data_IF_882903957921
#
_entry.id   IF_882903957921
#
_cell.length_a   1.000
_cell.length_b   1.000
_cell.length_c   1.000
_cell.angle_alpha   90.00
_cell.angle_beta   90.00
_cell.angle_gamma   90.00
#
_symmetry.space_group_name_H-M   'P 1'
#
loop_
_entity.id
_entity.type
_entity.pdbx_description
1 polymer ?
#
# COMPACT_ATOMS: atom_id res chain seq x y z
N UNK A 1 11.59 9.02 7.60
CA UNK A 1 10.92 8.49 6.84
C UNK A 1 9.69 8.74 5.65
N UNK A 2 9.61 9.14 5.36
CA UNK A 2 8.19 10.03 4.55
C UNK A 2 7.86 8.87 3.28
N UNK A 3 6.95 8.38 3.55
CA UNK A 3 6.14 7.81 2.98
C UNK A 3 4.34 8.08 3.52
N UNK A 4 3.72 8.52 2.17
CA UNK A 4 2.62 9.05 1.99
C UNK A 4 1.87 7.98 1.28
N UNK A 5 0.38 7.98 1.32
CA UNK A 5 -0.54 6.84 0.70
C UNK A 5 -1.53 8.15 -0.65
N UNK A 6 -2.08 7.67 -1.89
CA UNK A 6 -2.91 8.44 -2.35
C UNK A 6 -3.37 7.69 -3.16
N UNK A 7 -4.94 7.95 -3.46
CA UNK A 7 -6.00 7.93 -4.36
C UNK A 7 -5.13 7.25 -5.55
N UNK A 8 -5.35 5.63 -6.53
CA UNK A 8 -5.04 5.73 -8.05
C UNK A 8 -6.20 6.66 -8.72
N UNK A 9 -7.04 7.30 -8.08
CA UNK A 9 -7.89 7.92 -9.08
C UNK A 9 -7.59 9.37 -9.17
N UNK A 10 -6.76 9.85 -7.86
CA UNK A 10 -5.91 11.30 -8.13
C UNK A 10 -4.64 11.26 -9.13
N UNK A 11 -4.67 12.61 -9.54
CA UNK A 11 -3.85 13.11 -11.01
C UNK A 11 -2.23 12.30 -10.23
N UNK A 12 -1.30 11.55 -11.03
CA UNK A 12 -0.24 11.21 -10.45
C UNK A 12 0.08 12.93 -10.60
N UNK A 13 1.41 12.95 -10.06
CA UNK A 13 2.57 14.02 -9.77
C UNK A 13 4.10 14.00 -9.44
N UNK A 14 4.52 14.80 -10.21
CA UNK A 14 6.06 14.43 -9.87
C UNK A 14 6.38 14.52 -7.85
N UNK A 15 6.26 15.53 -7.40
CA UNK A 15 5.85 15.43 -5.79
C UNK A 15 5.56 13.93 -5.08
N UNK A 16 5.15 12.95 -6.10
CA UNK A 16 4.54 11.68 -5.39
C UNK A 16 5.93 11.07 -5.49
N UNK A 17 6.84 11.17 -6.08
CA UNK A 17 8.37 10.58 -5.88
C UNK A 17 8.11 9.43 -6.50
N UNK A 18 8.93 7.78 -5.44
CA UNK A 18 8.23 6.29 -6.33
C UNK A 18 6.48 5.84 -6.04
N UNK A 19 6.24 5.62 -7.09
CA UNK A 19 5.25 5.28 -6.50
C UNK A 19 4.29 3.56 -6.80
N UNK A 20 4.20 3.19 -5.61
CA UNK A 20 3.43 1.86 -5.25
C UNK A 20 2.52 1.75 -5.30
N UNK A 21 2.06 0.63 -6.09
CA UNK A 21 0.45 0.13 -6.13
C UNK A 21 1.05 -1.09 -5.15
N UNK A 22 -0.56 -0.56 -3.80
CA UNK A 22 -0.09 -1.78 -2.53
C UNK A 22 -1.85 -2.39 -2.68
N UNK A 23 -2.53 -2.47 -3.73
CA UNK A 23 -3.57 -3.10 -3.97
C UNK A 23 -3.20 -4.76 -4.38
N UNK A 24 -4.12 -5.67 -4.68
CA UNK A 24 -3.81 -7.16 -5.26
C UNK A 24 -4.62 -6.84 -6.35
N UNK A 25 -5.32 -5.97 -7.04
CA UNK A 25 -5.96 -6.05 -8.22
C UNK A 25 -5.70 -4.38 -8.83
N UNK A 26 -5.35 -4.47 -9.94
CA UNK A 26 -5.32 -3.65 -11.00
C UNK A 26 -6.52 -2.51 -10.40
N UNK A 27 -6.39 -1.22 -10.56
CA UNK A 27 -7.81 -0.05 -10.40
C UNK A 27 -8.48 -0.12 -11.05
N UNK A 28 -9.87 -0.28 -11.62
CA UNK A 28 -10.67 -0.36 -12.62
C UNK A 28 -10.77 1.08 -12.56
N UNK A 29 -10.55 1.10 -14.35
CA UNK A 29 -10.69 2.78 -14.92
C UNK A 29 -9.55 3.34 -15.03
N UNK A 30 -8.48 2.85 -14.72
CA UNK A 30 -6.91 3.42 -14.94
C UNK A 30 -6.21 2.29 -15.43
N UNK A 31 -5.44 3.22 -16.60
CA UNK A 31 -4.42 3.08 -17.55
C UNK A 31 -3.36 3.06 -16.92
N UNK A 32 -2.18 2.23 -18.06
CA UNK A 32 -1.03 1.49 -16.99
C UNK A 32 -0.27 3.61 -17.11
N UNK A 33 -0.48 4.12 -18.45
CA UNK A 33 -0.01 5.19 -18.86
C UNK A 33 0.21 6.32 -17.41
N UNK A 34 -1.68 6.30 -17.10
CA UNK A 34 -1.58 7.57 -16.15
C UNK A 34 -1.48 7.16 -14.18
N UNK A 35 -1.21 5.98 -14.48
CA UNK A 35 -1.13 5.17 -12.94
C UNK A 35 0.41 5.89 -12.76
N UNK A 36 1.75 6.05 -13.73
CA UNK A 36 2.44 6.15 -13.41
C UNK A 36 3.49 5.26 -12.26
N UNK A 37 3.24 4.04 -12.58
CA UNK A 37 3.45 3.18 -11.03
C UNK A 37 5.14 2.61 -11.62
N UNK A 38 6.18 2.65 -10.14
CA UNK A 38 7.12 2.21 -10.35
C UNK A 38 6.96 0.84 -10.20
N UNK A 39 5.84 0.37 -9.26
CA UNK A 39 5.92 -1.35 -8.46
C UNK A 39 4.83 -1.38 -8.26
N UNK A 40 4.43 -2.59 -8.61
CA UNK A 40 3.20 -3.22 -8.16
C UNK A 40 3.73 -4.77 -7.01
N UNK A 41 3.79 -4.64 -6.03
CA UNK A 41 4.26 -5.66 -4.93
C UNK A 41 2.86 -6.31 -4.47
N UNK A 42 1.95 -7.22 -5.00
CA UNK A 42 1.20 -7.73 -5.23
C UNK A 42 0.71 -8.31 -3.82
N UNK A 43 1.64 -8.84 -3.15
CA UNK A 43 2.03 -9.61 -1.86
C UNK A 43 1.84 -8.80 -0.92
N UNK A 44 2.10 -7.45 -1.17
CA UNK A 44 1.76 -6.56 0.38
C UNK A 44 0.05 -6.53 0.53
N UNK A 45 -0.90 -7.06 -0.83
CA UNK A 45 -2.53 -6.71 -0.15
C UNK A 45 -2.61 -7.51 1.09
N UNK A 46 -3.30 -7.32 1.51
CA UNK A 46 -4.09 -8.35 2.49
C UNK A 46 -4.74 -9.59 1.57
N UNK A 47 -4.80 -10.20 2.11
CA UNK A 47 -5.26 -11.96 1.98
C UNK A 47 -6.42 -11.71 1.02
N UNK A 48 -7.18 -12.39 -0.08
CA UNK A 48 -8.33 -11.98 -0.19
C UNK A 48 -9.56 -12.85 0.91
N UNK A 49 -9.27 -13.29 1.36
CA UNK A 49 -10.09 -13.90 2.79
C UNK A 49 -10.43 -12.84 3.44
N UNK A 50 -9.41 -12.07 4.37
CA UNK A 50 -9.18 -11.07 4.75
C UNK A 50 -10.08 -9.42 4.23
N UNK A 51 -9.66 -9.34 2.71
CA UNK A 51 -10.61 -8.49 2.32
C UNK A 51 -11.88 -8.82 2.17
N UNK A 52 -12.13 -10.22 2.02
CA UNK A 52 -13.78 -10.26 2.03
C UNK A 52 -14.74 -10.32 3.44
N UNK A 53 -13.85 -10.34 4.34
CA UNK A 53 -14.35 -10.72 5.87
C UNK A 53 -14.54 -9.01 6.27
N UNK A 54 -13.53 -8.37 5.72
CA UNK A 54 -13.20 -6.54 6.22
C UNK A 54 -14.32 -6.25 5.52
N UNK A 55 -14.65 -5.94 4.12
CA UNK A 55 -15.47 -4.91 3.42
C UNK A 55 -15.54 -3.72 3.64
N UNK A 56 -14.38 -3.12 4.24
CA UNK A 56 -14.01 -1.72 4.22
C UNK A 56 -14.55 -1.42 5.47
N UNK A 57 -15.36 -2.09 6.19
CA UNK A 57 -16.43 -2.04 7.51
C UNK A 57 -15.53 -1.17 8.55
N UNK A 58 -15.99 0.46 8.86
CA UNK A 58 -15.10 0.93 9.82
C UNK A 58 -15.11 -0.17 10.93
N UNK A 59 -16.14 -0.57 11.55
CA UNK A 59 -16.66 -1.40 12.71
C UNK A 59 -15.67 -2.54 13.26
N UNK A 60 -14.77 -3.48 11.78
CA UNK A 60 -13.99 -4.39 12.16
C UNK A 60 -12.37 -3.65 11.75
N UNK A 61 -12.54 -2.80 11.79
CA UNK A 61 -11.02 -2.03 11.27
C UNK A 61 -10.00 -2.48 11.94
N UNK A 62 -10.17 -2.11 13.48
CA UNK A 62 -9.43 -2.72 14.45
C UNK A 62 -8.89 -4.22 14.37
N UNK A 63 -9.95 -5.13 14.03
CA UNK A 63 -9.69 -6.25 13.71
C UNK A 63 -9.21 -6.40 12.51
N UNK A 64 -9.36 -6.19 11.94
CA UNK A 64 -8.91 -6.06 10.26
C UNK A 64 -6.89 -5.52 10.47
N UNK A 65 -6.95 -4.53 11.14
CA UNK A 65 -5.74 -4.23 11.69
C UNK A 65 -4.93 -4.92 12.43
N UNK A 66 -5.35 -5.87 13.21
CA UNK A 66 -4.79 -6.75 13.59
C UNK A 66 -4.43 -8.06 12.90
N UNK A 67 -5.32 -8.50 12.18
CA UNK A 67 -5.33 -9.83 11.10
C UNK A 67 -3.86 -9.22 10.51
N UNK A 68 -4.11 -7.92 9.49
CA UNK A 68 -3.27 -7.48 8.74
C UNK A 68 -2.24 -7.97 8.51
N UNK A 69 -2.07 -6.78 10.18
CA UNK A 69 -0.58 -7.18 10.65
C UNK A 69 0.25 -8.72 10.70
N UNK A 70 -0.46 -9.30 10.90
CA UNK A 70 -0.24 -10.90 11.28
C UNK A 70 0.37 -11.67 9.73
N UNK A 71 -0.50 -10.99 8.82
CA UNK A 71 -0.27 -11.25 7.47
C UNK A 71 1.48 -10.91 7.18
N UNK A 72 1.38 -9.29 7.57
CA UNK A 72 2.51 -8.90 7.28
C UNK A 72 3.93 -9.40 8.10
N UNK A 73 3.99 -9.71 9.22
CA UNK A 73 4.75 -10.51 9.76
C UNK A 73 5.24 -12.00 9.43
N UNK A 74 4.08 -12.61 9.14
CA UNK A 74 4.20 -14.41 9.28
C UNK A 74 3.96 -14.93 7.89
N UNK A 75 3.45 -14.30 6.59
CA UNK A 75 3.15 -14.97 5.56
C UNK A 75 4.55 -14.77 4.99
N UNK A 76 5.12 -15.55 4.41
CA UNK A 76 6.73 -16.00 3.98
C UNK A 76 6.93 -14.05 2.72
N UNK A 77 5.88 -14.80 2.02
CA UNK A 77 5.99 -13.73 0.24
C UNK A 77 5.20 -12.18 0.87
N UNK A 78 4.60 -12.07 1.72
CA UNK A 78 4.36 -10.54 2.53
C UNK A 78 5.69 -10.18 2.87
N UNK A 79 6.36 -11.03 4.13
CA UNK A 79 7.48 -10.67 5.17
C UNK A 79 8.82 -10.42 4.13
N UNK A 80 8.87 -11.31 2.85
CA UNK A 80 9.68 -10.73 1.40
C UNK A 80 9.14 -9.25 0.75
N UNK A 81 8.59 -9.16 0.55
CA UNK A 81 8.21 -7.83 0.03
C UNK A 81 8.02 -6.71 1.06
N UNK A 82 7.62 -6.97 2.24
CA UNK A 82 8.17 -5.91 3.18
C UNK A 82 9.74 -5.80 3.13
N UNK A 83 10.23 -6.59 3.30
CA UNK A 83 11.61 -6.43 3.09
C UNK A 83 12.39 -5.60 1.74
N UNK A 84 11.81 -6.22 0.79
CA UNK A 84 12.26 -5.51 -0.59
C UNK A 84 11.70 -3.95 -0.68
N UNK A 85 10.23 -3.28 0.19
CA UNK A 85 9.99 -1.86 -0.35
C UNK A 85 10.88 -1.45 0.97
N UNK A 86 10.80 -2.23 2.01
CA UNK A 86 11.81 -0.96 2.99
C UNK A 86 13.04 -0.68 2.81
N UNK A 87 13.78 -1.49 1.81
CA UNK A 87 15.12 -1.02 1.15
C UNK A 87 14.71 -0.36 0.08
N UNK A 88 13.73 0.01 -0.56
CA UNK A 88 13.51 0.67 -1.59
C UNK A 88 13.24 2.26 -0.76
N UNK A 89 12.22 1.99 -0.05
CA UNK A 89 12.08 3.39 0.93
C UNK A 89 13.30 3.92 1.38
N UNK A 90 14.14 3.09 2.02
CA UNK A 90 15.16 3.99 2.14
C UNK A 90 16.77 4.14 1.64
N UNK A 91 16.35 3.16 0.30
CA UNK A 91 16.76 4.05 -0.74
C UNK A 91 16.66 5.22 -1.58
N UNK A 92 15.37 5.72 -1.56
CA UNK A 92 14.79 6.38 -1.90
C UNK A 92 15.13 7.69 -0.92
N UNK A 93 14.49 7.89 0.13
CA UNK A 93 14.93 8.54 1.23
C UNK A 93 16.13 9.32 1.52
N UNK A 94 17.24 8.65 0.90
CA UNK A 94 18.85 8.91 0.90
C UNK A 94 18.52 9.61 -0.23
N UNK A 95 18.27 9.41 -1.42
CA UNK A 95 18.21 10.63 -2.22
C UNK A 95 17.33 11.48 -2.46
N UNK A 96 16.48 11.94 -1.49
CA UNK A 96 15.40 12.69 -1.32
C UNK A 96 14.23 12.87 -2.34
N UNK A 97 14.17 11.11 -2.76
CA UNK A 97 12.97 11.25 -2.99
C UNK A 97 12.04 10.34 -2.51
N UNK A 98 10.47 10.69 -1.81
CA UNK A 98 9.46 10.61 -1.34
C UNK A 98 9.29 9.16 -1.96
N UNK A 99 8.08 8.31 -1.49
CA UNK A 99 7.45 7.15 -1.49
C UNK A 99 6.07 7.22 -1.31
N UNK A 100 5.26 6.74 -2.39
CA UNK A 100 3.81 6.93 -2.16
C UNK A 100 3.28 5.77 -2.56
N UNK A 101 2.50 5.73 -1.85
CA UNK A 101 1.61 4.16 -1.51
C UNK A 101 0.08 4.45 -2.23
N UNK A 102 0.23 4.06 -3.35
CA UNK A 102 -1.25 3.77 -4.35
C UNK A 102 -2.33 3.06 -4.09
N UNK A 103 -3.22 3.44 -4.04
CA UNK A 103 -4.61 2.79 -3.74
C UNK A 103 -6.23 2.90 -4.65
N UNK A 104 -6.61 2.19 -4.58
CA UNK A 104 -8.29 2.29 -5.22
C UNK A 104 -9.46 2.31 -4.48
N UNK A 105 -9.22 1.98 -2.75
CA UNK A 105 -10.32 2.49 -2.37
C UNK A 105 -10.87 4.25 -2.21
N UNK A 106 -12.19 3.98 -1.99
CA UNK A 106 -12.90 5.49 -2.23
C UNK A 106 -12.73 5.96 -0.52
N UNK A 107 -12.23 5.36 0.52
CA UNK A 107 -12.38 6.08 1.95
C UNK A 107 -10.84 6.12 2.27
N UNK A 108 -10.36 7.31 2.22
CA UNK A 108 -9.26 8.06 2.58
C UNK A 108 -8.37 7.24 3.65
N UNK A 109 -9.30 7.21 4.71
CA UNK A 109 -9.26 7.07 6.36
C UNK A 109 -9.17 5.42 6.43
N UNK A 110 -10.30 4.84 5.64
CA UNK A 110 -10.84 3.22 5.70
C UNK A 110 -10.23 2.70 4.30
N UNK A 111 -8.51 2.32 4.69
CA UNK A 111 -7.93 1.34 3.70
C UNK A 111 -6.76 0.96 4.14
N UNK A 112 -6.16 -0.21 3.35
CA UNK A 112 -4.86 -0.69 4.04
C UNK A 112 -3.69 -0.24 3.78
N UNK A 113 -3.83 0.56 3.03
CA UNK A 113 -2.34 1.53 2.53
C UNK A 113 -2.62 2.29 3.92
N UNK A 114 -3.15 2.77 4.61
CA UNK A 114 -2.72 3.72 5.73
C UNK A 114 -2.22 2.76 6.73
N UNK A 115 -2.75 1.39 7.00
CA UNK A 115 -2.23 0.80 7.96
C UNK A 115 -0.95 0.34 7.53
N UNK A 116 -0.89 0.07 5.99
CA UNK A 116 0.53 -0.03 5.76
C UNK A 116 1.80 0.57 6.05
N UNK A 117 1.19 1.81 5.95
CA UNK A 117 1.93 3.42 5.91
C UNK A 117 2.76 3.89 7.51
N UNK A 118 1.81 3.38 8.40
CA UNK A 118 2.28 3.24 9.93
C UNK A 118 3.25 1.59 9.94
N UNK A 119 2.79 0.62 9.24
CA UNK A 119 3.09 -0.32 9.61
C UNK A 119 4.71 -0.41 9.21
N UNK A 120 4.96 0.71 8.30
CA UNK A 120 6.49 0.13 7.30
C UNK A 120 7.19 1.78 8.66
N UNK A 121 6.84 2.31 8.80
CA UNK A 121 7.44 3.24 9.35
C UNK A 121 7.83 2.70 10.94
N UNK A 122 7.39 1.46 11.53
CA UNK A 122 7.81 1.14 12.81
C UNK A 122 8.95 0.80 12.70
#
# INVERSE_FOLDING_TARGET
>A
MTVTIKRAYDPASDADGFRVLVDRLWPRGVSKASAHLDSWPKDLAPSADLRTWWQHDPDRQGEFETRYRAELDGTPSAVAAVAELRAAIAANTKHGVRTTLIYGAKDPQVNHARLLAVYLAE
#
